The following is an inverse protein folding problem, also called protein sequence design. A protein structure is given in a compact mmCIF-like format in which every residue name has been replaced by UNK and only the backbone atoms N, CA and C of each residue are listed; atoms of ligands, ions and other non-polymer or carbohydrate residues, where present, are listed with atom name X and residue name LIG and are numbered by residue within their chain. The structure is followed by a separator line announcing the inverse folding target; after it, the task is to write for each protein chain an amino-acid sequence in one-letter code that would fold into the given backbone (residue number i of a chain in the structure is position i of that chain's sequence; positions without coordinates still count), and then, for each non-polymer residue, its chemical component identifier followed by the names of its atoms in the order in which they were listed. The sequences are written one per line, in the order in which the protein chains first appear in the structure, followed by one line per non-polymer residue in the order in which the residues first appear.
data_IF_269578283836
#
_entry.id   IF_269578283836
#
_cell.length_a   1.000
_cell.length_b   1.000
_cell.length_c   1.000
_cell.angle_alpha   90.00
_cell.angle_beta   90.00
_cell.angle_gamma   90.00
#
_symmetry.space_group_name_H-M   'P 1'
#
loop_
_entity.id
_entity.type
_entity.pdbx_description
1 polymer ?
#
# COMPACT_ATOMS: atom_id res chain seq x y z
N UNK A 1 13.28 -17.91 65.09
CA UNK A 1 12.37 -16.88 65.33
C UNK A 1 12.97 -15.38 64.37
N UNK A 2 13.13 -14.99 63.70
CA UNK A 2 12.01 -14.63 62.42
C UNK A 2 11.79 -13.40 61.78
N UNK A 3 11.13 -13.60 60.40
CA UNK A 3 10.16 -13.32 59.85
C UNK A 3 10.38 -12.86 57.75
N UNK A 4 9.40 -13.06 57.04
CA UNK A 4 8.25 -13.77 57.14
C UNK A 4 7.70 -13.75 55.53
N UNK A 5 6.85 -15.18 55.50
CA UNK A 5 6.24 -15.08 54.19
C UNK A 5 5.09 -14.21 54.07
N UNK A 6 4.36 -13.86 53.23
CA UNK A 6 2.78 -13.55 52.33
C UNK A 6 3.02 -14.17 51.24
N UNK A 7 2.32 -15.12 50.61
CA UNK A 7 1.42 -15.17 49.51
C UNK A 7 0.46 -14.38 49.32
N UNK A 8 -0.52 -14.03 48.68
CA UNK A 8 -1.43 -14.69 48.16
C UNK A 8 -2.11 -14.07 46.61
N UNK A 9 -2.97 -14.57 45.65
CA UNK A 9 -3.27 -14.93 44.77
C UNK A 9 -4.63 -13.93 44.17
N UNK A 10 -5.00 -12.93 43.18
CA UNK A 10 -5.80 -13.46 42.51
C UNK A 10 -6.08 -12.63 41.36
N UNK A 11 -5.95 -12.83 39.99
CA UNK A 11 -7.47 -13.25 38.47
C UNK A 11 -7.68 -11.43 38.30
N UNK A 12 -7.83 -11.84 36.83
CA UNK A 12 -7.42 -10.65 36.30
C UNK A 12 -8.99 -9.42 35.64
N UNK A 13 -8.81 -8.73 34.73
CA UNK A 13 -9.74 -8.28 33.97
C UNK A 13 -9.30 -7.76 32.54
N UNK A 14 -9.97 -8.90 31.99
CA UNK A 14 -9.58 -8.31 30.24
C UNK A 14 -9.86 -7.46 29.82
N UNK A 15 -9.85 -7.30 28.74
CA UNK A 15 -10.51 -5.90 27.84
C UNK A 15 -9.22 -5.21 26.85
N UNK A 16 -8.73 -5.64 25.96
CA UNK A 16 -8.44 -4.55 24.85
C UNK A 16 -7.61 -5.60 23.74
N UNK A 17 -8.98 -5.87 22.58
CA UNK A 17 -8.16 -6.09 21.45
C UNK A 17 -6.59 -6.45 20.75
N UNK A 18 -6.58 -8.32 21.23
CA UNK A 18 -5.47 -8.77 19.99
C UNK A 18 -6.14 -8.80 18.42
N UNK A 19 -5.28 -7.88 17.78
CA UNK A 19 -5.66 -8.10 16.20
C UNK A 19 -4.40 -9.48 16.30
N UNK A 20 -4.51 -10.47 15.51
CA UNK A 20 -3.62 -11.79 15.05
C UNK A 20 -2.43 -11.12 14.65
N UNK A 21 -1.39 -10.69 14.67
CA UNK A 21 -0.13 -10.53 14.12
C UNK A 21 0.13 -11.64 13.19
N UNK A 22 0.02 -11.96 12.28
CA UNK A 22 0.50 -13.26 11.16
C UNK A 22 1.44 -13.63 11.37
N UNK A 23 2.23 -14.94 11.56
CA UNK A 23 3.60 -14.90 12.16
C UNK A 23 4.44 -15.21 10.28
N UNK A 24 5.28 -14.99 10.29
CA UNK A 24 6.46 -15.47 8.45
C UNK A 24 5.70 -16.82 7.93
N UNK A 25 5.72 -17.87 8.70
CA UNK A 25 5.27 -19.13 8.30
C UNK A 25 3.74 -18.91 7.90
N UNK A 26 2.89 -18.52 8.11
CA UNK A 26 1.03 -17.78 7.65
C UNK A 26 1.51 -16.98 6.23
N UNK A 27 2.32 -16.21 6.37
CA UNK A 27 2.47 -15.74 4.97
C UNK A 27 3.22 -16.68 4.28
N UNK A 28 3.71 -17.71 4.28
CA UNK A 28 4.24 -19.22 3.31
C UNK A 28 3.48 -19.74 3.13
N UNK A 29 2.49 -20.15 3.88
CA UNK A 29 1.13 -21.17 3.71
C UNK A 29 -0.20 -20.78 2.96
N UNK A 30 -0.65 -19.45 2.72
CA UNK A 30 -1.06 -18.76 1.73
C UNK A 30 -0.60 -19.07 0.45
N UNK A 31 0.66 -19.42 0.02
CA UNK A 31 1.04 -19.57 -1.41
C UNK A 31 0.62 -21.10 -1.76
N UNK A 32 -0.43 -21.80 -1.24
CA UNK A 32 -0.63 -22.73 -1.55
C UNK A 32 -1.83 -23.86 -1.43
N UNK A 33 -2.86 -22.45 -0.81
CA UNK A 33 -4.22 -22.29 -1.18
C UNK A 33 -4.87 -21.71 -2.15
N UNK A 34 -5.72 -22.50 -2.90
CA UNK A 34 -6.61 -22.32 -3.81
C UNK A 34 -7.02 -20.45 -4.08
N UNK A 35 -6.88 -20.28 -4.83
CA UNK A 35 -7.88 -19.01 -5.46
C UNK A 35 -9.11 -18.61 -4.25
N UNK A 36 -9.64 -17.70 -3.78
CA UNK A 36 -10.94 -16.91 -3.30
C UNK A 36 -11.48 -16.99 -4.56
N UNK A 37 -12.40 -17.33 -5.15
CA UNK A 37 -13.38 -18.06 -6.28
C UNK A 37 -13.73 -16.63 -6.58
N UNK A 38 -13.41 -15.63 -7.74
CA UNK A 38 -13.95 -14.97 -8.33
C UNK A 38 -15.20 -14.86 -8.44
N UNK A 39 -16.39 -14.58 -7.13
CA UNK A 39 -17.74 -15.02 -7.33
C UNK A 39 -18.12 -13.75 -8.17
N UNK A 40 -19.21 -14.18 -9.45
CA UNK A 40 -19.81 -13.81 -10.17
C UNK A 40 -21.12 -12.54 -9.86
N UNK A 41 -20.50 -11.51 -9.62
CA UNK A 41 -21.39 -10.86 -8.80
C UNK A 41 -22.65 -10.43 -10.01
N UNK A 42 -23.60 -9.81 -9.77
CA UNK A 42 -24.68 -9.34 -10.96
C UNK A 42 -24.48 -8.21 -11.35
N UNK A 43 -24.82 -7.67 -12.47
CA UNK A 43 -25.01 -6.14 -12.88
C UNK A 43 -26.24 -5.84 -12.21
N UNK A 44 -26.56 -4.84 -11.20
CA UNK A 44 -27.36 -4.55 -10.53
C UNK A 44 -27.94 -3.24 -12.17
N UNK A 45 -28.79 -3.94 -13.38
CA UNK A 45 -29.49 -3.28 -14.40
C UNK A 45 -30.54 -2.67 -13.47
N UNK A 46 -30.92 -1.06 -14.06
CA UNK A 46 -31.85 -0.09 -13.22
C UNK A 46 -33.14 -0.41 -13.68
N UNK A 47 -33.93 -0.99 -12.85
CA UNK A 47 -35.18 -1.27 -13.07
C UNK A 47 -36.14 -0.44 -12.96
N UNK A 48 -37.01 0.41 -13.87
CA UNK A 48 -38.19 1.68 -13.66
C UNK A 48 -39.47 1.15 -13.19
N UNK A 49 -39.96 1.36 -12.36
CA UNK A 49 -41.48 1.58 -12.36
C UNK A 49 -42.63 1.45 -13.28
N UNK A 50 -43.36 0.27 -13.56
CA UNK A 50 -44.87 0.84 -12.89
C UNK A 50 -45.91 -0.32 -13.92
N UNK A 51 -46.91 -0.56 -12.99
CA UNK A 51 -48.18 -0.54 -13.40
C UNK A 51 -48.44 -2.43 -14.68
N UNK A 52 -49.78 -3.10 -13.36
CA UNK A 52 -51.04 -3.32 -14.19
C UNK A 52 -51.24 -4.36 -12.96
N UNK A 53 -52.72 -4.17 -12.27
CA UNK A 53 -53.68 -3.96 -12.30
C UNK A 53 -54.83 -5.71 -12.75
N UNK A 54 -54.85 -6.18 -11.56
CA UNK A 54 -56.34 -6.76 -12.15
C UNK A 54 -56.63 -7.86 -10.54
N UNK A 55 -57.95 -6.71 -9.99
CA UNK A 55 -59.61 -7.27 -8.77
C UNK A 55 -59.69 -8.65 -9.90
N UNK A 56 -60.35 -9.49 -9.10
CA UNK A 56 -61.43 -9.94 -7.67
C UNK A 56 -61.89 -11.09 -7.47
N UNK A 57 -62.84 -11.37 -6.15
CA UNK A 57 -63.53 -11.74 -6.06
C UNK A 57 -63.60 -13.66 -5.67
N UNK A 58 -64.18 -14.35 -5.07
CA UNK A 58 -64.95 -14.72 -3.93
C UNK A 58 -64.64 -15.88 -3.61
N UNK A 59 -65.13 -16.17 -1.75
CA UNK A 59 -66.10 -17.00 -0.97
C UNK A 59 -65.42 -17.75 0.08
N UNK A 60 -67.05 -17.63 1.29
CA UNK A 60 -65.75 -18.03 2.42
C UNK A 60 -66.26 -18.95 3.20
N UNK A 61 -66.02 -19.75 4.09
CA UNK A 61 -66.51 -20.24 5.53
C UNK A 61 -66.10 -21.04 6.04
N UNK A 62 -65.70 -21.38 7.35
CA UNK A 62 -65.98 -22.39 8.36
C UNK A 62 -64.07 -22.89 8.11
N UNK A 63 -64.26 -23.06 9.67
CA UNK A 63 -64.31 -22.78 11.17
C UNK A 63 -63.11 -22.91 12.20
N UNK A 64 -63.18 -22.09 13.64
CA UNK A 64 -62.67 -23.03 14.30
C UNK A 64 -61.21 -22.35 14.88
N UNK A 65 -61.20 -20.92 15.75
CA UNK A 65 -60.54 -20.49 16.94
C UNK A 65 -59.81 -21.17 17.90
N UNK A 66 -58.79 -20.85 18.84
CA UNK A 66 -58.30 -19.87 19.14
C UNK A 66 -56.70 -19.59 18.99
N UNK A 67 -55.77 -18.12 18.74
CA UNK A 67 -54.80 -17.61 19.51
C UNK A 67 -55.01 -17.18 20.20
N UNK A 68 -54.49 -17.00 21.38
CA UNK A 68 -54.75 -16.61 22.88
C UNK A 68 -53.18 -15.57 23.33
N UNK A 69 -53.79 -13.99 22.77
CA UNK A 69 -53.48 -12.89 23.89
C UNK A 69 -52.52 -13.18 24.93
N UNK A 70 -51.26 -12.03 24.88
CA UNK A 70 -51.40 -10.64 26.18
C UNK A 70 -50.38 -9.87 25.81
N UNK A 71 -51.12 -8.85 25.95
CA UNK A 71 -50.32 -7.14 25.61
C UNK A 71 -49.84 -6.64 26.38
N UNK A 72 -49.31 -5.07 26.95
CA UNK A 72 -48.22 -5.07 28.06
C UNK A 72 -48.94 -4.35 29.30
N UNK A 73 -47.58 -4.07 30.08
CA UNK A 73 -48.55 -2.92 31.10
C UNK A 73 -47.06 -2.07 31.61
N UNK A 74 -47.22 -0.81 31.94
CA UNK A 74 -46.42 0.03 32.73
C UNK A 74 -46.39 0.27 34.32
N UNK A 75 -45.45 0.46 34.81
CA UNK A 75 -45.39 1.66 35.64
C UNK A 75 -43.75 1.87 36.57
N UNK A 76 -43.83 3.06 36.43
CA UNK A 76 -43.17 4.07 37.57
C UNK A 76 -42.39 3.57 39.10
N UNK A 77 -41.35 3.52 39.23
CA UNK A 77 -41.29 4.24 40.83
C UNK A 77 -39.57 5.41 40.57
N UNK A 78 -39.89 6.60 41.22
CA UNK A 78 -38.91 7.25 41.62
C UNK A 78 -37.83 7.19 42.59
N UNK A 79 -36.40 7.38 42.60
CA UNK A 79 -36.41 8.21 44.21
C UNK A 79 -34.31 8.11 43.69
N UNK A 80 -34.84 9.87 44.05
CA UNK A 80 -33.49 10.81 44.86
C UNK A 80 -31.97 10.67 44.16
N UNK A 81 -31.84 12.31 43.73
CA UNK A 81 -30.33 12.50 43.94
C UNK A 81 -29.76 12.72 45.01
N UNK A 82 -28.57 12.76 45.10
CA UNK A 82 -27.99 13.46 46.51
C UNK A 82 -26.83 14.22 45.31
N UNK A 83 -26.74 15.68 45.80
CA UNK A 83 -25.84 16.85 44.96
C UNK A 83 -25.03 16.77 46.05
N UNK A 84 -23.75 17.17 46.39
CA UNK A 84 -22.66 17.81 46.72
C UNK A 84 -21.45 17.64 47.19
N UNK A 85 -21.03 18.32 45.65
CA UNK A 85 -19.65 18.69 45.65
C UNK A 85 -18.43 18.06 46.05
N UNK A 86 -17.16 18.21 45.01
CA UNK A 86 -16.03 18.36 45.61
C UNK A 86 -15.26 18.69 43.89
N UNK A 87 -14.42 20.07 43.63
CA UNK A 87 -14.03 19.96 42.61
C UNK A 87 -12.71 19.10 42.62
N UNK A 88 -12.34 18.45 40.77
CA UNK A 88 -11.50 17.71 40.92
C UNK A 88 -11.27 18.86 39.36
N UNK A 89 -9.43 19.33 39.45
CA UNK A 89 -9.29 20.65 38.19
C UNK A 89 -9.23 19.37 36.79
N UNK A 90 -9.30 19.38 36.02
CA UNK A 90 -8.97 19.39 34.78
C UNK A 90 -7.36 19.98 34.17
N UNK A 91 -6.64 18.99 33.76
CA UNK A 91 -5.30 19.52 32.95
C UNK A 91 -5.69 19.71 31.43
N UNK A 92 -6.23 21.47 31.46
CA UNK A 92 -5.95 21.96 29.89
C UNK A 92 -5.32 21.93 29.46
N UNK A 93 -5.17 20.82 28.06
CA UNK A 93 -4.64 20.80 26.83
C UNK A 93 -4.82 19.88 25.96
N UNK A 94 -5.97 19.87 25.97
CA UNK A 94 -6.93 18.46 24.82
C UNK A 94 -8.37 19.06 25.09
N UNK A 95 -8.44 20.32 24.02
CA UNK A 95 -9.94 20.81 23.33
C UNK A 95 -9.58 22.30 21.88
N UNK A 96 -9.36 21.85 21.01
CA UNK A 96 -9.58 22.54 19.76
C UNK A 96 -9.30 24.12 19.84
N UNK A 97 -8.57 23.88 18.46
CA UNK A 97 -8.33 24.99 17.26
C UNK A 97 -9.95 26.10 17.46
N UNK A 98 -10.11 26.92 16.51
CA UNK A 98 -10.19 27.65 15.46
C UNK A 98 -9.51 29.21 14.90
N UNK A 99 -8.95 28.84 13.74
CA UNK A 99 -9.23 29.75 12.82
C UNK A 99 -8.77 31.24 12.83
N UNK A 100 -8.20 31.66 12.33
CA UNK A 100 -8.06 33.65 11.26
C UNK A 100 -6.99 34.09 10.51
N UNK A 101 -6.34 33.30 9.73
CA UNK A 101 -6.71 33.67 7.96
C UNK A 101 -5.64 35.44 7.94
N UNK A 102 -4.55 35.53 7.08
CA UNK A 102 -4.15 36.72 6.08
C UNK A 102 -3.42 38.17 6.78
N UNK A 103 -2.68 37.95 5.27
CA UNK A 103 -2.22 38.69 4.59
C UNK A 103 -0.59 38.40 4.30
N UNK A 104 -0.06 37.96 3.75
CA UNK A 104 0.45 38.17 1.96
C UNK A 104 1.36 39.48 2.17
N UNK A 105 2.36 38.93 2.01
CA UNK A 105 3.63 39.39 0.81
C UNK A 105 4.85 38.29 0.21
N UNK A 106 4.41 38.63 -1.39
CA UNK A 106 4.40 37.84 -2.38
C UNK A 106 6.58 38.06 -2.69
N UNK A 107 6.36 36.58 -3.29
CA UNK A 107 7.85 36.69 -4.23
C UNK A 107 8.71 35.76 -3.75
N UNK A 108 8.70 34.84 -3.88
CA UNK A 108 10.60 33.74 -4.65
C UNK A 108 9.41 32.95 -6.07
N UNK A 109 10.58 33.55 -6.83
CA UNK A 109 10.36 32.78 -8.06
C UNK A 109 10.46 30.79 -8.11
N UNK A 110 10.03 30.18 -9.04
CA UNK A 110 9.41 28.79 -8.73
C UNK A 110 10.83 27.94 -8.60
N UNK A 111 10.72 27.21 -7.72
CA UNK A 111 11.33 25.76 -7.91
C UNK A 111 9.37 25.07 -7.84
N UNK A 112 9.07 24.70 -8.54
CA UNK A 112 7.88 23.59 -8.68
C UNK A 112 8.65 22.48 -7.69
N UNK A 113 8.79 22.48 -6.40
CA UNK A 113 8.58 21.50 -5.65
C UNK A 113 7.76 20.80 -6.20
N UNK A 114 7.50 19.22 -6.68
CA UNK A 114 6.69 18.48 -6.94
C UNK A 114 5.93 18.60 -5.73
N UNK A 115 4.55 19.00 -5.10
CA UNK A 115 4.25 18.75 -3.37
C UNK A 115 4.70 17.14 -3.24
N UNK A 116 4.73 17.11 -2.27
CA UNK A 116 4.89 15.08 -1.86
C UNK A 116 3.79 15.36 -1.15
N UNK A 117 2.80 14.39 -2.01
CA UNK A 117 1.62 13.98 -0.89
C UNK A 117 2.15 13.23 0.25
N UNK A 118 1.55 13.96 1.41
CA UNK A 118 1.62 12.85 2.55
C UNK A 118 0.97 11.20 2.37
N UNK A 119 1.38 10.38 2.92
CA UNK A 119 0.75 9.32 2.83
C UNK A 119 -0.32 9.22 3.67
N UNK A 120 -0.98 8.70 2.92
CA UNK A 120 -2.33 9.01 3.58
C UNK A 120 -3.15 7.25 3.81
N UNK A 121 -3.64 6.52 4.86
CA UNK A 121 -3.46 5.03 5.29
C UNK A 121 -4.57 5.22 4.06
N UNK A 122 -4.76 4.38 3.16
CA UNK A 122 -5.99 4.11 2.51
C UNK A 122 -7.62 3.18 3.24
N UNK A 123 -8.37 4.54 3.07
CA UNK A 123 -9.53 4.15 4.10
C UNK A 123 -10.75 2.74 3.57
N UNK A 124 -10.52 3.10 2.05
CA UNK A 124 -11.20 1.86 1.26
C UNK A 124 -10.57 0.61 0.86
N UNK A 125 -9.82 0.47 1.13
CA UNK A 125 -8.80 -0.78 1.05
C UNK A 125 -9.10 -1.87 2.18
N UNK A 126 -9.41 -1.49 3.36
CA UNK A 126 -9.78 -2.48 4.82
C UNK A 126 -10.55 -3.67 4.52
N UNK A 127 -10.51 -4.94 4.45
CA UNK A 127 -11.00 -5.87 4.04
C UNK A 127 -11.17 -6.66 2.28
N UNK A 128 -10.53 -5.69 2.13
CA UNK A 128 -10.52 -6.06 0.05
C UNK A 128 -9.89 -7.14 0.19
N UNK A 129 -10.16 -8.40 -0.60
CA UNK A 129 -9.01 -8.94 -1.19
C UNK A 129 -7.57 -8.53 -1.82
N UNK A 130 -7.62 -7.84 -2.49
CA UNK A 130 -6.24 -7.13 -2.88
C UNK A 130 -5.83 -6.44 -2.09
N UNK A 131 -6.01 -5.66 -1.26
CA UNK A 131 -4.99 -4.86 0.42
C UNK A 131 -3.79 -5.25 0.56
N UNK A 132 -3.29 -6.58 0.80
CA UNK A 132 -2.04 -6.49 0.52
C UNK A 132 -1.10 -5.55 -0.52
N UNK A 133 -1.57 -6.13 -1.83
CA UNK A 133 -1.14 -6.33 -3.08
C UNK A 133 -1.13 -4.89 -3.02
N UNK A 134 -2.21 -4.08 -2.75
CA UNK A 134 -2.12 -2.48 -2.97
C UNK A 134 -1.58 -1.85 -2.31
N UNK A 135 -1.59 -2.46 -0.63
CA UNK A 135 -0.90 -1.66 0.07
C UNK A 135 0.86 -1.92 -0.28
N UNK A 136 1.19 -2.99 -0.51
CA UNK A 136 2.88 -3.22 -0.92
C UNK A 136 3.25 -2.12 -2.49
N UNK A 137 2.43 -2.57 -3.00
CA UNK A 137 2.73 -1.17 -4.49
C UNK A 137 2.68 0.29 -4.06
N UNK A 138 1.84 0.84 -2.84
CA UNK A 138 1.55 1.92 -2.02
C UNK A 138 3.19 1.92 -1.56
N UNK A 139 3.10 0.99 -0.94
CA UNK A 139 4.93 0.95 -0.06
C UNK A 139 5.94 1.06 -0.89
N UNK A 140 5.73 0.45 -2.28
CA UNK A 140 6.90 0.43 -3.29
C UNK A 140 6.70 2.26 -3.91
N UNK A 141 5.72 3.04 -3.40
CA UNK A 141 5.48 3.92 -4.69
C UNK A 141 5.14 3.56 -5.79
N UNK A 142 4.71 2.63 -6.23
CA UNK A 142 4.41 2.46 -7.59
C UNK A 142 2.83 2.81 -8.06
N UNK A 143 1.84 3.00 -6.92
CA UNK A 143 0.71 3.02 -6.75
C UNK A 143 0.79 4.10 -5.90
N UNK A 144 -0.68 5.19 -6.42
CA UNK A 144 -0.74 6.23 -5.64
C UNK A 144 -2.16 6.59 -5.15
N UNK A 145 -2.55 6.86 -3.60
CA UNK A 145 -4.36 7.33 -3.65
C UNK A 145 -4.76 8.48 -4.59
N UNK A 146 -5.93 8.52 -4.16
CA UNK A 146 -6.13 9.96 -4.70
C UNK A 146 -6.38 10.50 -3.28
N UNK A 147 -6.62 11.77 -3.63
CA UNK A 147 -6.29 12.75 -2.83
C UNK A 147 -7.55 13.07 -1.52
N UNK A 148 -8.48 12.68 -1.70
CA UNK A 148 -9.53 11.87 -0.96
C UNK A 148 -9.02 11.10 0.38
N UNK A 149 -7.76 10.64 -0.23
CA UNK A 149 -7.69 9.19 1.09
C UNK A 149 -8.33 7.96 0.20
N UNK A 150 -8.49 8.01 -0.73
CA UNK A 150 -9.07 6.27 -1.62
C UNK A 150 -8.09 6.08 -2.46
N UNK A 151 -8.17 4.78 -2.08
CA UNK A 151 -7.72 3.84 -3.86
C UNK A 151 -8.92 3.70 -4.96
N UNK A 152 -10.04 3.64 -4.05
CA UNK A 152 -11.02 3.07 -5.33
C UNK A 152 -10.88 1.69 -6.18
N UNK A 153 -10.82 0.69 -5.16
CA UNK A 153 -9.99 -0.88 -5.84
C UNK A 153 -11.03 -1.22 -6.73
N UNK A 154 -12.10 -1.50 -6.83
CA UNK A 154 -13.04 -1.61 -7.86
C UNK A 154 -13.47 -0.65 -8.94
N UNK A 155 -12.89 0.22 -8.91
CA UNK A 155 -12.82 1.02 -10.34
C UNK A 155 -12.01 0.85 -11.41
N UNK A 156 -12.56 0.82 -12.41
CA UNK A 156 -12.29 0.66 -14.06
C UNK A 156 -10.63 1.29 -14.20
N UNK A 157 -9.89 0.68 -14.61
CA UNK A 157 -8.32 1.51 -14.80
C UNK A 157 -8.04 1.40 -16.73
N UNK A 158 -8.15 3.00 -16.32
CA UNK A 158 -7.74 3.55 -17.63
C UNK A 158 -6.35 2.73 -18.51
N UNK A 159 -6.35 2.95 -19.77
CA UNK A 159 -5.25 2.27 -20.66
C UNK A 159 -4.03 3.48 -20.52
N UNK A 160 -4.10 4.40 -19.96
CA UNK A 160 -3.05 5.95 -20.02
C UNK A 160 -2.89 5.33 -18.26
N UNK A 161 -3.72 5.21 -17.47
CA UNK A 161 -3.24 5.11 -16.28
C UNK A 161 -2.26 3.76 -15.66
N UNK A 162 -3.25 2.40 -16.66
CA UNK A 162 -2.02 1.29 -16.29
C UNK A 162 -0.92 1.63 -17.07
N UNK A 163 -0.77 2.19 -17.52
CA UNK A 163 0.77 2.54 -18.87
C UNK A 163 2.12 2.90 -17.80
N UNK A 164 0.98 3.97 -17.09
CA UNK A 164 2.03 4.85 -16.24
C UNK A 164 2.24 4.14 -14.76
N UNK A 165 1.74 3.33 -14.06
CA UNK A 165 1.84 2.02 -13.42
C UNK A 165 2.92 1.05 -14.09
N UNK A 166 2.90 0.99 -15.08
CA UNK A 166 4.20 0.00 -15.76
C UNK A 166 5.51 -0.08 -16.01
N UNK A 167 5.78 1.67 -16.31
CA UNK A 167 6.78 2.43 -16.41
C UNK A 167 7.39 2.45 -15.08
N UNK A 168 6.61 3.18 -14.10
CA UNK A 168 6.96 3.50 -12.75
C UNK A 168 7.60 2.36 -11.85
N UNK A 169 6.75 1.21 -12.20
CA UNK A 169 7.37 0.17 -11.45
C UNK A 169 8.65 -0.70 -12.62
N UNK A 170 8.83 -0.55 -13.21
CA UNK A 170 9.61 -1.50 -13.76
C UNK A 170 11.13 -0.26 -14.58
N UNK A 171 11.01 0.75 -13.61
CA UNK A 171 11.54 2.38 -14.39
C UNK A 171 12.59 2.37 -15.53
N UNK A 172 11.27 2.19 -16.47
CA UNK A 172 11.33 2.44 -17.80
C UNK A 172 11.68 3.42 -18.23
N UNK A 173 13.30 3.79 -18.69
CA UNK A 173 14.16 5.63 -18.76
C UNK A 173 12.78 6.44 -19.86
N UNK A 174 12.62 7.59 -19.69
CA UNK A 174 11.76 8.50 -19.82
C UNK A 174 12.02 8.49 -21.69
N UNK A 175 10.85 8.19 -22.39
CA UNK A 175 11.03 8.43 -23.96
C UNK A 175 11.45 9.71 -24.54
N UNK A 176 12.16 10.09 -25.65
CA UNK A 176 12.69 11.48 -25.90
C UNK A 176 12.20 11.44 -27.56
N UNK A 177 11.36 10.67 -27.82
CA UNK A 177 10.70 10.43 -29.18
C UNK A 177 9.26 10.92 -29.24
N UNK A 178 9.47 12.16 -30.28
CA UNK A 178 7.26 12.30 -30.19
C UNK A 178 6.85 11.21 -30.89
N UNK A 179 5.83 10.60 -29.94
CA UNK A 179 4.95 9.40 -30.42
C UNK A 179 3.37 10.02 -30.73
N UNK A 180 3.35 9.70 -31.82
CA UNK A 180 1.69 10.52 -32.34
C UNK A 180 1.19 9.83 -32.77
N UNK A 181 -0.16 10.27 -31.65
CA UNK A 181 -1.49 9.08 -32.10
C UNK A 181 -2.31 10.46 -31.94
N UNK A 182 -3.40 10.45 -33.08
CA UNK A 182 -4.17 11.54 -33.31
C UNK A 182 -5.30 11.62 -32.24
N UNK A 183 -4.90 10.57 -31.54
CA UNK A 183 -5.99 10.92 -29.77
C UNK A 183 -5.20 11.62 -28.44
N UNK A 184 -4.11 12.05 -28.70
CA UNK A 184 -2.84 11.52 -28.13
C UNK A 184 -2.72 13.40 -28.07
N UNK A 185 -2.72 14.01 -27.05
CA UNK A 185 -2.24 15.95 -27.27
C UNK A 185 -0.97 16.30 -26.55
N UNK A 186 -0.20 17.19 -27.32
CA UNK A 186 0.92 17.01 -26.39
C UNK A 186 0.80 18.19 -24.98
N UNK A 187 0.91 17.53 -24.07
CA UNK A 187 1.20 17.85 -22.71
C UNK A 187 0.07 16.98 -22.04
N UNK A 188 -0.38 15.98 -22.39
CA UNK A 188 -1.18 15.14 -21.80
C UNK A 188 -0.30 14.37 -20.66
N UNK A 189 -0.79 14.32 -19.39
CA UNK A 189 -0.09 14.04 -18.28
C UNK A 189 0.99 12.71 -18.24
N UNK A 190 0.26 11.90 -19.11
CA UNK A 190 0.86 10.23 -19.15
C UNK A 190 1.78 10.32 -20.90
N UNK A 191 2.26 11.54 -21.45
CA UNK A 191 2.63 11.36 -22.67
C UNK A 191 4.01 11.12 -22.76
N UNK A 192 4.76 11.50 -21.58
CA UNK A 192 6.43 10.82 -21.19
C UNK A 192 6.07 9.61 -20.87
N UNK A 193 5.45 9.07 -19.92
CA UNK A 193 5.43 7.51 -20.09
C UNK A 193 4.88 6.77 -21.45
N UNK A 194 4.13 7.49 -22.27
CA UNK A 194 3.74 6.52 -23.30
C UNK A 194 4.50 6.52 -24.18
N UNK A 195 5.35 7.89 -24.42
CA UNK A 195 7.23 7.88 -25.18
C UNK A 195 7.90 6.61 -24.42
N UNK A 196 7.59 6.77 -23.41
CA UNK A 196 9.50 5.54 -23.08
C UNK A 196 8.22 4.23 -23.33
N UNK A 197 7.41 3.73 -23.29
CA UNK A 197 7.02 2.61 -23.07
C UNK A 197 6.58 2.31 -24.80
N UNK A 198 6.20 3.21 -25.85
CA UNK A 198 6.62 2.53 -27.02
C UNK A 198 8.02 2.45 -27.23
N UNK A 199 8.78 3.23 -27.20
CA UNK A 199 9.93 3.10 -27.13
C UNK A 199 10.84 1.66 -26.74
N UNK A 200 10.52 1.54 -25.11
CA UNK A 200 10.14 -0.40 -24.76
C UNK A 200 9.62 -0.99 -25.55
N UNK A 201 9.03 -0.90 -26.13
CA UNK A 201 7.76 -2.01 -27.05
C UNK A 201 7.07 -2.86 -26.01
N UNK A 202 6.56 -1.64 -25.05
CA UNK A 202 5.85 -2.31 -24.04
C UNK A 202 4.19 -2.04 -24.32
N UNK A 203 4.48 -1.01 -25.02
CA UNK A 203 2.60 -0.55 -26.09
C UNK A 203 2.93 0.02 -27.06
N UNK A 204 1.46 -0.19 -27.31
CA UNK A 204 1.16 0.23 -28.93
C UNK A 204 -0.12 0.80 -29.41
N UNK A 205 -0.15 1.16 -30.20
CA UNK A 205 -1.74 2.05 -30.85
C UNK A 205 -2.56 0.49 -31.20
N UNK A 206 -4.11 1.01 -31.59
CA UNK A 206 -4.61 0.24 -32.57
C UNK A 206 -4.67 0.00 -33.67
N UNK A 207 -5.32 -1.03 -34.41
CA UNK A 207 -4.85 -0.76 -35.96
C UNK A 207 -5.79 0.43 -36.89
N UNK A 208 -6.52 1.05 -35.94
CA UNK A 208 -6.92 2.22 -36.35
C UNK A 208 -5.92 3.66 -36.49
N UNK A 209 -4.80 3.71 -35.90
CA UNK A 209 -3.97 4.06 -35.67
C UNK A 209 -3.85 5.27 -34.36
N UNK A 210 -5.44 4.60 -33.47
CA UNK A 210 -6.00 5.49 -31.87
C UNK A 210 -4.44 4.66 -30.92
N UNK A 211 -4.51 5.87 -29.90
CA UNK A 211 -3.87 4.60 -28.33
C UNK A 211 -5.26 4.31 -27.83
N UNK A 212 -6.22 5.29 -27.70
CA UNK A 212 -7.41 5.83 -26.71
C UNK A 212 -6.88 5.34 -24.62
N UNK A 213 -6.18 6.52 -24.71
CA UNK A 213 -5.92 6.77 -23.30
C UNK A 213 -7.13 6.53 -22.07
N UNK A 214 -8.75 6.95 -22.58
CA UNK A 214 -9.30 6.98 -21.37
C UNK A 214 -10.33 5.94 -21.47
N UNK A 215 -10.20 4.61 -22.47
CA UNK A 215 -10.43 3.31 -22.61
C UNK A 215 -9.68 2.33 -21.58
N UNK A 216 -10.63 2.12 -20.55
CA UNK A 216 -10.33 0.61 -19.97
C UNK A 216 -9.46 -0.01 -20.59
N UNK A 217 -8.65 -0.20 -19.83
CA UNK A 217 -7.38 -1.69 -20.18
C UNK A 217 -8.17 -2.94 -20.41
N UNK A 218 -8.19 -3.56 -21.04
CA UNK A 218 -8.37 -5.40 -21.10
C UNK A 218 -7.70 -5.17 -20.40
N UNK A 219 -8.31 -7.18 -19.85
CA UNK A 219 -7.28 -7.96 -19.15
C UNK A 219 -6.08 -8.34 -19.70
N UNK A 220 -6.21 -8.88 -21.49
CA UNK A 220 -5.84 -9.14 -22.52
C UNK A 220 -4.46 -7.77 -22.73
N UNK A 221 -4.83 -6.70 -22.38
CA UNK A 221 -3.96 -5.28 -22.80
C UNK A 221 -2.57 -5.58 -21.56
N UNK A 222 -3.79 -5.75 -20.60
CA UNK A 222 -2.82 -5.42 -19.38
C UNK A 222 -1.64 -6.31 -18.69
N UNK A 223 -1.66 -7.37 -19.21
CA UNK A 223 -1.23 -8.75 -19.36
C UNK A 223 0.10 -8.56 -20.09
N UNK A 224 -0.30 -7.74 -21.36
CA UNK A 224 0.74 -7.86 -22.75
C UNK A 224 1.86 -6.88 -22.01
N UNK A 225 1.27 -5.63 -21.71
CA UNK A 225 2.39 -4.67 -21.36
C UNK A 225 3.09 -5.29 -20.46
N UNK A 226 2.55 -5.91 -19.27
CA UNK A 226 3.51 -6.41 -18.26
C UNK A 226 4.28 -7.26 -18.22
N UNK A 227 4.08 -7.95 -19.06
CA UNK A 227 4.88 -10.03 -19.97
C UNK A 227 6.20 -8.76 -20.56
N UNK A 228 5.60 -7.69 -21.49
CA UNK A 228 6.53 -7.03 -22.27
C UNK A 228 7.78 -5.99 -21.59
N UNK A 229 7.26 -5.66 -20.83
CA UNK A 229 7.78 -5.08 -19.83
C UNK A 229 8.98 -5.81 -19.02
N UNK A 230 8.29 -7.25 -18.28
CA UNK A 230 9.14 -8.52 -17.72
C UNK A 230 10.12 -8.70 -18.54
N UNK A 231 9.75 -9.32 -19.83
CA UNK A 231 10.08 -10.19 -20.53
C UNK A 231 11.42 -10.62 -20.62
N UNK A 232 12.93 -9.70 -20.30
CA UNK A 232 13.89 -10.01 -20.45
C UNK A 232 14.57 -11.11 -19.17
N UNK A 233 13.57 -10.62 -18.26
CA UNK A 233 13.83 -11.08 -16.79
C UNK A 233 13.16 -12.60 -16.19
N UNK A 234 11.89 -12.73 -17.19
CA UNK A 234 10.75 -13.91 -17.41
C UNK A 234 11.72 -14.85 -17.63
N UNK A 235 11.29 -15.90 -17.17
CA UNK A 235 12.14 -17.75 -17.54
C UNK A 235 11.76 -17.70 -19.43
N UNK A 236 12.36 -18.34 -19.98
CA UNK A 236 12.05 -18.62 -21.55
C UNK A 236 10.49 -19.35 -21.33
N UNK A 237 9.99 -19.29 -22.43
CA UNK A 237 7.99 -19.39 -22.63
C UNK A 237 8.53 -21.75 -23.00
N UNK A 238 7.82 -21.92 -22.28
CA UNK A 238 7.45 -23.33 -22.49
C UNK A 238 6.31 -23.96 -23.28
N UNK A 239 6.66 -25.01 -24.21
CA UNK A 239 5.85 -25.67 -25.05
C UNK A 239 4.29 -25.45 -24.23
N UNK A 240 3.09 -25.62 -24.47
CA UNK A 240 1.82 -25.70 -23.71
C UNK A 240 0.72 -24.95 -24.43
N UNK A 241 -0.97 -25.33 -24.19
CA UNK A 241 -1.76 -24.56 -24.38
C UNK A 241 -2.20 -23.28 -23.70
N UNK A 242 -3.04 -22.39 -23.79
CA UNK A 242 -3.64 -21.61 -23.07
C UNK A 242 -4.35 -21.38 -22.63
N UNK A 243 -5.64 -20.84 -22.29
CA UNK A 243 -7.05 -20.84 -22.12
C UNK A 243 -7.74 -20.86 -23.29
N UNK A 244 -9.22 -21.75 -22.97
CA UNK A 244 -9.92 -21.81 -24.38
C UNK A 244 -10.43 -20.75 -25.00
N UNK A 245 -10.45 -19.63 -24.31
CA UNK A 245 -11.12 -18.28 -25.08
C UNK A 245 -9.90 -17.31 -25.38
N UNK A 246 -8.80 -17.97 -25.27
CA UNK A 246 -7.43 -17.07 -25.84
C UNK A 246 -7.37 -17.50 -27.55
N UNK A 247 -7.94 -17.16 -28.28
CA UNK A 247 -7.57 -17.37 -29.64
C UNK A 247 -5.90 -17.13 -29.81
N UNK A 248 -4.95 -17.88 -31.32
CA UNK A 248 -3.74 -17.71 -31.90
C UNK A 248 -3.99 -16.09 -32.27
N UNK A 249 -2.88 -15.78 -31.82
CA UNK A 249 -2.81 -13.84 -31.73
C UNK A 249 -1.86 -13.16 -31.16
N UNK A 250 -1.85 -11.69 -30.92
CA UNK A 250 -1.15 -10.75 -30.45
C UNK A 250 -1.15 -11.21 -29.00
N UNK A 251 -2.16 -12.08 -28.61
CA UNK A 251 -2.57 -12.26 -27.14
C UNK A 251 -1.98 -13.41 -26.50
N UNK A 252 -1.69 -14.60 -27.63
CA UNK A 252 -1.71 -15.72 -27.03
C UNK A 252 0.04 -16.22 -26.16
N UNK A 253 1.23 -15.11 -26.85
CA UNK A 253 2.26 -15.37 -26.23
C UNK A 253 2.26 -14.67 -24.81
N UNK A 254 2.38 -13.52 -24.58
CA UNK A 254 1.93 -12.95 -23.48
C UNK A 254 0.82 -13.61 -22.84
N UNK A 255 0.11 -13.72 -22.57
CA UNK A 255 -0.99 -14.45 -21.58
C UNK A 255 -0.52 -15.78 -21.31
N UNK A 256 -0.02 -16.81 -22.04
CA UNK A 256 0.72 -18.07 -21.85
C UNK A 256 2.15 -18.19 -20.93
N UNK A 257 2.59 -16.96 -21.25
CA UNK A 257 4.08 -16.43 -20.17
C UNK A 257 3.39 -16.35 -19.23
N UNK A 258 2.39 -15.14 -19.19
CA UNK A 258 2.03 -14.70 -17.89
C UNK A 258 1.16 -16.05 -16.75
N UNK A 259 0.95 -16.87 -17.22
CA UNK A 259 0.02 -18.01 -16.97
C UNK A 259 1.46 -19.06 -16.48
N UNK A 260 2.58 -19.19 -17.13
CA UNK A 260 3.58 -20.51 -16.72
C UNK A 260 4.24 -19.54 -15.36
N UNK A 261 4.27 -17.91 -15.90
CA UNK A 261 5.32 -17.52 -14.76
C UNK A 261 4.33 -17.18 -13.11
N UNK A 262 3.18 -17.78 -13.30
CA UNK A 262 2.14 -17.49 -12.27
C UNK A 262 1.54 -15.85 -12.05
N UNK A 263 1.87 -14.97 -13.27
CA UNK A 263 1.63 -13.50 -13.13
C UNK A 263 0.06 -13.47 -12.98
N UNK A 264 -0.93 -14.36 -13.59
CA UNK A 264 -2.18 -14.57 -13.88
C UNK A 264 -2.44 -16.18 -13.73
N UNK A 265 -3.57 -16.01 -13.29
CA UNK A 265 -4.81 -17.11 -13.46
C UNK A 265 -6.02 -17.04 -14.27
N UNK A 266 -6.56 -18.49 -14.75
CA UNK A 266 -8.10 -18.52 -15.24
C UNK A 266 -9.39 -18.14 -14.25
N UNK A 267 -10.44 -18.14 -14.64
CA UNK A 267 -11.89 -18.10 -14.02
C UNK A 267 -11.91 -19.48 -13.58
N UNK A 268 -13.17 -19.99 -12.51
CA UNK A 268 -12.95 -20.88 -12.16
C UNK A 268 -13.82 -22.07 -13.19
N UNK A 269 -14.16 -21.42 -14.36
CA UNK A 269 -14.69 -22.37 -15.64
C UNK A 269 -13.31 -22.54 -16.28
N UNK A 270 -11.89 -21.88 -16.02
CA UNK A 270 -10.86 -22.52 -16.92
C UNK A 270 -10.72 -21.36 -18.20
N UNK A 271 -11.69 -20.43 -17.71
CA UNK A 271 -11.57 -19.07 -19.25
C UNK A 271 -10.66 -17.73 -18.59
N UNK A 272 -9.82 -17.16 -19.60
CA UNK A 272 -9.26 -15.87 -19.21
C UNK A 272 -10.02 -14.97 -19.38
N UNK A 273 -10.59 -14.68 -19.91
CA UNK A 273 -12.17 -13.34 -20.50
C UNK A 273 -10.93 -12.13 -21.02
N UNK A 274 -10.27 -12.12 -21.90
CA UNK A 274 -9.55 -11.24 -22.56
C UNK A 274 -9.96 -10.02 -22.83
N UNK A 275 -11.21 -9.98 -23.01
CA UNK A 275 -12.09 -8.37 -23.22
C UNK A 275 -12.21 -7.89 -22.48
N UNK A 276 -12.45 -8.05 -20.66
CA UNK A 276 -12.51 -7.79 -19.57
C UNK A 276 -12.15 -6.73 -19.29
N UNK A 277 -13.00 -5.78 -18.62
CA UNK A 277 -12.30 -4.57 -18.13
C UNK A 277 -11.45 -4.71 -17.14
N UNK A 278 -10.50 -4.54 -16.91
CA UNK A 278 -9.30 -4.86 -15.36
C UNK A 278 -9.88 -3.29 -14.61
N UNK A 279 -9.94 -3.50 -13.21
CA UNK A 279 -9.49 -2.88 -12.43
C UNK A 279 -8.82 -2.71 -11.76
N UNK A 280 -8.57 -1.18 -10.62
CA UNK A 280 -7.47 -0.83 -10.20
C UNK A 280 -6.75 -1.78 -9.20
N UNK A 281 -7.47 -2.69 -8.09
CA UNK A 281 -7.15 -4.30 -7.13
C UNK A 281 -6.49 -5.38 -8.53
N UNK A 282 -6.96 -5.42 -9.90
CA UNK A 282 -6.36 -6.46 -10.78
C UNK A 282 -4.99 -6.14 -10.86
N UNK A 283 -5.22 -4.78 -11.57
CA UNK A 283 -4.18 -3.74 -11.94
C UNK A 283 -2.40 -4.59 -11.09
N UNK A 284 -2.79 -3.90 -9.47
CA UNK A 284 -2.01 -3.93 -8.79
C UNK A 284 -1.39 -5.36 -8.02
N UNK A 285 -1.87 -5.86 -8.16
CA UNK A 285 -1.91 -7.78 -7.79
C UNK A 285 -1.30 -8.16 -9.12
N UNK A 286 -1.66 -7.70 -10.42
CA UNK A 286 -1.03 -8.32 -11.76
C UNK A 286 0.38 -7.60 -11.03
N UNK A 287 0.58 -5.99 -11.40
CA UNK A 287 2.04 -5.75 -11.05
C UNK A 287 2.96 -6.66 -10.00
N UNK A 288 2.46 -6.25 -8.77
CA UNK A 288 3.42 -7.35 -7.95
C UNK A 288 3.71 -8.71 -7.92
N UNK A 289 2.99 -9.35 -9.26
CA UNK A 289 3.27 -10.73 -9.32
C UNK A 289 4.27 -10.83 -10.83
N UNK A 290 4.16 -9.78 -11.13
CA UNK A 290 4.83 -9.64 -12.47
C UNK A 290 6.39 -9.30 -12.08
N UNK A 291 6.62 -8.70 -10.68
CA UNK A 291 7.69 -8.23 -9.91
C UNK A 291 8.43 -9.35 -9.10
N UNK A 292 7.22 -10.05 -8.77
CA UNK A 292 7.93 -11.54 -7.71
C UNK A 292 8.28 -12.55 -8.89
N UNK A 293 7.58 -12.54 -10.00
CA UNK A 293 8.24 -13.42 -11.01
C UNK A 293 9.47 -13.29 -11.75
N UNK A 294 9.97 -12.31 -11.39
CA UNK A 294 11.45 -11.89 -12.83
C UNK A 294 12.50 -13.04 -11.59
N UNK A 295 12.71 -13.39 -12.49
CA UNK A 295 14.29 -14.30 -12.24
C UNK A 295 15.36 -13.75 -10.73
N UNK A 296 15.68 -14.54 -10.06
CA UNK A 296 16.88 -13.32 -9.96
C UNK A 296 18.41 -13.57 -10.85
N UNK A 297 18.56 -12.44 -10.97
CA UNK A 297 19.78 -12.60 -12.34
C UNK A 297 20.70 -12.80 -12.01
N UNK A 298 21.53 -13.76 -13.02
CA UNK A 298 22.91 -14.63 -12.76
C UNK A 298 23.63 -13.93 -12.20
N UNK A 299 23.82 -12.73 -12.81
CA UNK A 299 25.00 -12.07 -11.27
C UNK A 299 23.73 -11.27 -9.78
N UNK A 300 23.45 -12.15 -9.09
CA UNK A 300 22.52 -11.26 -7.94
C UNK A 300 23.11 -10.44 -7.73
N UNK A 301 22.36 -9.22 -7.36
CA UNK A 301 22.51 -7.81 -6.36
C UNK A 301 23.75 -8.07 -5.69
N UNK A 302 24.77 -7.35 -5.55
CA UNK A 302 25.50 -7.57 -4.74
C UNK A 302 25.33 -7.24 -3.20
N UNK A 303 26.09 -7.79 -2.28
CA UNK A 303 25.68 -8.28 -1.18
C UNK A 303 25.79 -6.59 -0.42
N UNK A 304 27.45 -6.08 -0.90
CA UNK A 304 27.86 -4.78 -0.53
C UNK A 304 27.00 -3.82 -0.72
N UNK A 305 26.62 -4.14 -1.97
CA UNK A 305 25.67 -2.57 -2.65
C UNK A 305 23.96 -2.39 -1.90
N UNK A 306 23.35 -3.78 -1.81
CA UNK A 306 22.44 -3.35 -0.97
C UNK A 306 22.25 -2.78 0.93
N UNK A 307 23.67 -3.69 1.31
CA UNK A 307 23.68 -3.88 2.58
C UNK A 307 24.67 -2.34 3.47
N UNK A 308 24.85 -1.21 1.86
CA UNK A 308 26.00 -0.30 1.76
C UNK A 308 25.02 0.87 1.57
N UNK A 309 23.79 0.28 1.07
CA UNK A 309 22.64 1.77 0.83
C UNK A 309 21.98 1.35 2.05
N UNK A 310 21.78 0.46 2.90
CA UNK A 310 20.85 0.52 4.42
C UNK A 310 21.86 1.57 5.26
N UNK A 311 23.58 0.90 5.38
CA UNK A 311 24.40 1.48 6.47
C UNK A 311 24.43 2.96 6.19
N UNK A 312 24.34 3.10 4.46
CA UNK A 312 24.29 4.82 4.30
C UNK A 312 23.18 5.88 4.73
N UNK A 313 21.97 5.23 4.78
CA UNK A 313 20.49 5.83 4.91
C UNK A 313 20.67 5.98 6.32
N UNK A 314 21.03 4.83 7.35
CA UNK A 314 21.30 5.39 8.67
C UNK A 314 22.29 6.16 8.94
N UNK A 315 23.04 6.05 8.72
CA UNK A 315 24.28 6.88 8.83
C UNK A 315 23.85 8.32 8.22
N UNK A 316 23.50 8.78 7.60
CA UNK A 316 22.79 10.23 7.11
C UNK A 316 22.14 10.72 8.33
N UNK A 317 20.66 9.66 8.35
CA UNK A 317 19.98 10.16 9.54
C UNK A 317 20.49 10.38 10.80
N UNK A 318 21.51 9.87 11.38
CA UNK A 318 22.62 9.86 12.34
C UNK A 318 23.28 11.38 12.65
N UNK A 319 24.21 11.64 11.16
CA UNK A 319 24.29 12.54 11.56
C UNK A 319 23.86 14.08 11.25
N UNK A 320 22.46 13.92 10.55
CA UNK A 320 21.55 14.76 10.59
C UNK A 320 20.84 14.90 11.88
N UNK A 321 20.81 13.95 13.21
CA UNK A 321 20.37 14.30 14.24
C UNK A 321 21.07 14.94 15.25
N UNK A 322 22.62 14.40 14.91
CA UNK A 322 23.73 14.66 15.74
C UNK A 322 23.81 16.37 15.44
N UNK A 323 23.62 16.63 14.24
CA UNK A 323 23.81 18.08 13.72
C UNK A 323 22.68 19.09 14.18
N UNK A 324 21.71 18.31 14.30
CA UNK A 324 20.00 19.46 14.59
C UNK A 324 19.62 19.46 13.12
N UNK A 325 20.02 18.75 12.08
CA UNK A 325 19.57 19.12 11.15
C UNK A 325 18.57 18.38 10.74
N UNK A 326 17.20 18.59 11.07
CA UNK A 326 15.84 17.83 11.65
C UNK A 326 15.49 17.95 10.55
N UNK A 327 15.68 18.65 8.98
CA UNK A 327 15.17 18.66 7.55
C UNK A 327 15.29 17.06 7.04
N UNK A 328 16.10 16.36 7.44
CA UNK A 328 16.09 14.45 7.11
C UNK A 328 16.69 14.80 5.60
N UNK A 329 16.82 15.67 5.07
CA UNK A 329 16.65 15.97 4.00
C UNK A 329 18.22 15.32 2.88
N UNK A 330 18.99 14.48 3.60
CA UNK A 330 20.32 13.56 3.39
C UNK A 330 19.49 12.45 3.35
N UNK A 331 18.71 11.68 4.35
CA UNK A 331 18.18 10.29 4.39
C UNK A 331 17.17 10.12 3.35
N UNK A 332 16.49 11.25 3.10
CA UNK A 332 15.51 11.23 2.43
C UNK A 332 15.89 10.52 0.75
N UNK A 333 17.31 10.72 0.18
CA UNK A 333 17.67 10.68 -1.04
C UNK A 333 17.76 8.96 -1.05
N UNK A 334 17.69 8.29 0.32
CA UNK A 334 18.02 6.42 0.32
C UNK A 334 16.36 5.80 0.53
N UNK A 335 15.58 6.94 0.53
CA UNK A 335 14.27 6.28 0.58
C UNK A 335 13.36 7.05 -0.39
N UNK A 336 12.25 5.85 -0.70
CA UNK A 336 10.60 6.11 -1.71
C UNK A 336 9.83 5.56 -0.25
N UNK A 337 8.75 5.98 -1.24
CA UNK A 337 7.28 5.06 -0.56
C UNK A 337 7.13 5.41 0.93
N UNK A 338 6.69 4.24 1.36
CA UNK A 338 6.20 4.34 2.70
C UNK A 338 7.35 4.94 3.58
N UNK A 339 8.50 4.29 3.35
CA UNK A 339 9.66 4.76 4.28
C UNK A 339 10.08 6.04 4.14
N UNK A 340 9.99 6.82 3.00
CA UNK A 340 10.45 7.96 2.52
C UNK A 340 8.94 9.04 3.32
N UNK A 341 7.74 8.86 3.45
CA UNK A 341 6.78 9.30 3.85
C UNK A 341 6.69 9.01 5.65
N UNK A 342 7.58 7.93 5.86
CA UNK A 342 7.96 7.94 7.50
C UNK A 342 8.62 9.26 8.04
N UNK A 343 9.62 8.97 7.50
CA UNK A 343 11.65 10.35 7.60
C UNK A 343 10.28 11.77 7.31
N UNK A 344 9.56 12.26 6.34
CA UNK A 344 8.90 13.13 6.55
C UNK A 344 8.60 13.34 7.70
N UNK A 345 7.29 12.61 7.58
CA UNK A 345 6.29 12.86 9.21
C UNK A 345 7.50 12.95 10.25
N UNK A 346 8.65 11.96 10.81
CA UNK A 346 9.67 12.11 11.79
C UNK A 346 10.56 12.86 11.71
N UNK A 347 10.47 13.87 11.00
CA UNK A 347 11.11 15.35 10.71
C UNK A 347 10.61 16.60 11.48
N UNK A 348 9.02 16.00 11.11
CA UNK A 348 8.21 17.68 12.21
C UNK A 348 8.18 17.48 13.79
N UNK A 349 8.17 16.10 14.29
CA UNK A 349 8.64 15.68 15.60
C UNK A 349 9.66 15.47 16.17
N UNK A 350 10.57 15.54 15.40
CA UNK A 350 12.30 16.12 15.84
C UNK A 350 12.79 17.40 15.62
N UNK A 351 11.86 18.42 14.38
CA UNK A 351 11.93 20.09 14.99
C UNK A 351 11.30 19.94 16.10
N UNK A 352 10.57 19.70 16.17
CA UNK A 352 9.61 19.79 17.49
C UNK A 352 10.27 20.32 19.11
N UNK A 353 11.33 18.37 19.10
CA UNK A 353 12.50 18.09 19.96
C UNK A 353 13.38 19.33 19.80
N UNK A 354 13.85 19.18 18.79
CA UNK A 354 15.09 20.47 19.20
C UNK A 354 14.40 21.75 19.15
N UNK A 355 13.91 22.67 19.11
CA UNK A 355 12.69 23.69 19.49
C UNK A 355 12.55 23.60 21.14
N UNK A 356 12.08 22.57 21.56
CA UNK A 356 12.51 22.72 23.47
C UNK A 356 13.90 22.24 23.83
N UNK A 357 15.00 22.77 22.96
CA UNK A 357 16.16 23.16 23.53
C UNK A 357 17.12 21.79 23.51
N UNK A 358 16.12 20.53 23.54
CA UNK A 358 16.61 18.92 23.72
C UNK A 358 17.61 18.75 22.92
N UNK A 359 18.53 17.71 22.72
CA UNK A 359 19.68 17.27 21.86
C UNK A 359 19.86 16.07 22.18
N UNK A 360 19.79 15.17 20.64
CA UNK A 360 20.12 14.18 20.74
C UNK A 360 22.01 13.77 20.05
N UNK A 361 22.43 12.90 20.85
CA UNK A 361 23.94 12.16 20.12
C UNK A 361 23.83 10.72 20.23
N UNK A 362 23.84 10.17 18.92
CA UNK A 362 23.94 8.78 18.43
C UNK A 362 25.21 8.32 18.07
N UNK A 363 25.74 7.58 19.13
CA UNK A 363 26.87 7.04 18.57
C UNK A 363 26.55 5.19 18.43
N UNK A 364 27.04 4.86 17.39
CA UNK A 364 26.64 3.19 16.89
C UNK A 364 27.72 2.61 17.83
N UNK A 365 27.44 1.34 17.90
CA UNK A 365 28.14 0.87 18.75
C UNK A 365 28.58 -0.61 17.88
N UNK A 366 27.33 -1.01 17.55
CA UNK A 366 27.09 -2.32 16.99
C UNK A 366 26.34 -1.95 15.46
N UNK A 367 26.59 -2.60 14.50
CA UNK A 367 25.49 -2.63 13.30
C UNK A 367 26.06 -3.32 12.03
N UNK A 368 25.34 -4.61 11.65
CA UNK A 368 25.09 -5.38 11.16
C UNK A 368 24.37 -5.76 10.05
N UNK A 369 24.54 -5.80 8.79
CA UNK A 369 23.63 -5.78 7.88
C UNK A 369 23.22 -7.00 7.13
N UNK A 370 22.28 -7.78 6.97
CA UNK A 370 22.49 -8.70 5.79
C UNK A 370 21.50 -8.56 5.06
N UNK A 371 22.10 -9.03 3.63
CA UNK A 371 21.03 -9.26 2.40
C UNK A 371 20.36 -10.15 2.54
N UNK A 372 18.91 -10.56 1.96
CA UNK A 372 18.04 -11.37 2.32
C UNK A 372 16.95 -11.14 0.79
N UNK A 373 16.26 -12.28 0.77
CA UNK A 373 15.51 -12.85 -0.28
C UNK A 373 15.73 -12.00 -1.50
N UNK A 374 16.58 -11.80 -2.25
CA UNK A 374 16.86 -10.59 -3.21
C UNK A 374 16.19 -11.44 -4.60
N UNK A 375 15.82 -10.32 -5.44
CA UNK A 375 14.96 -10.60 -6.95
C UNK A 375 15.96 -9.54 -7.62
N UNK A 376 15.31 -9.90 -8.71
CA UNK A 376 16.02 -8.62 -10.00
C UNK A 376 16.14 -7.06 -9.44
N UNK A 377 14.54 -6.97 -9.23
CA UNK A 377 14.61 -5.67 -8.40
C UNK A 377 14.21 -5.11 -7.46
N UNK A 378 13.94 -6.42 -6.43
CA UNK A 378 13.45 -6.00 -4.83
C UNK A 378 14.61 -6.95 -4.02
N UNK A 379 14.65 -6.37 -2.86
CA UNK A 379 15.34 -6.80 -1.74
C UNK A 379 15.19 -6.68 -0.55
N UNK A 380 15.82 -7.73 0.37
CA UNK A 380 15.32 -7.42 1.78
C UNK A 380 16.57 -7.22 2.65
N UNK A 381 16.71 -6.53 3.48
CA UNK A 381 18.45 -6.20 4.12
C UNK A 381 17.85 -6.64 6.00
N UNK A 382 17.98 -7.13 6.68
CA UNK A 382 18.06 -7.08 8.17
C UNK A 382 18.64 -6.29 8.70
N UNK A 383 19.09 -5.15 9.65
CA UNK A 383 20.08 -4.62 10.41
C UNK A 383 19.81 -4.27 11.57
N UNK A 384 20.88 -5.48 12.40
CA UNK A 384 20.51 -5.52 13.84
C UNK A 384 21.54 -4.27 14.15
N UNK A 385 21.29 -3.54 15.54
CA UNK A 385 21.97 -2.43 15.49
C UNK A 385 22.15 -2.57 17.06
N UNK A 386 23.28 -1.68 17.76
CA UNK A 386 23.14 -0.94 18.86
C UNK A 386 23.39 -0.06 18.90
N UNK A 387 22.83 1.35 19.56
CA UNK A 387 22.78 2.19 19.64
C UNK A 387 23.19 3.12 20.90
N UNK A 388 24.25 3.99 21.17
CA UNK A 388 24.00 4.64 22.47
C UNK A 388 23.75 5.89 22.06
N UNK A 389 22.67 6.31 23.40
CA UNK A 389 21.74 7.38 22.86
C UNK A 389 21.70 8.32 23.56
N UNK A 390 22.75 9.75 23.91
CA UNK A 390 22.17 10.74 24.95
C UNK A 390 21.07 11.61 24.74
N UNK A 391 20.49 11.98 25.32
CA UNK A 391 19.20 12.85 25.15
C UNK A 391 19.93 13.70 25.85
N UNK A 392 20.46 15.24 25.61
CA UNK A 392 20.55 16.27 26.88
C UNK A 392 19.24 17.59 26.30
N UNK A 393 18.83 17.73 27.59
CA UNK A 393 17.58 18.82 27.73
C UNK A 393 17.94 19.81 28.90
N UNK A 394 17.29 20.68 28.78
CA UNK A 394 17.45 22.01 29.94
C UNK A 394 17.30 21.07 31.56
N UNK A 395 18.68 20.77 32.34
CA UNK A 395 18.94 19.96 33.28
C UNK A 395 18.95 18.42 33.53
N UNK A 396 18.48 18.03 32.59
CA UNK A 396 18.26 16.53 31.84
C UNK A 396 19.63 15.96 31.13
N UNK A 397 20.28 15.14 31.60
CA UNK A 397 21.05 14.74 30.68
C UNK A 397 20.96 12.56 30.78
N UNK A 398 20.46 12.11 29.68
CA UNK A 398 20.10 10.51 30.31
C UNK A 398 20.69 10.04 28.63
N UNK A 399 21.44 8.89 29.03
CA UNK A 399 22.04 7.79 28.43
C UNK A 399 21.51 6.73 28.57
N UNK A 400 21.35 5.86 27.29
CA UNK A 400 20.68 4.90 26.72
C UNK A 400 21.69 4.05 25.58
N UNK A 401 21.44 2.99 25.99
CA UNK A 401 21.72 1.89 24.97
C UNK A 401 20.55 1.43 24.40
N UNK A 402 19.98 1.40 22.83
CA UNK A 402 18.85 0.81 22.56
C UNK A 402 19.40 -0.15 21.13
N UNK A 403 19.17 -1.33 21.60
CA UNK A 403 19.36 -2.03 20.79
C UNK A 403 18.25 -3.16 20.10
N UNK A 404 17.91 -3.04 18.57
CA UNK A 404 17.18 -3.39 18.02
C UNK A 404 17.32 -4.45 16.61
N UNK A 405 16.19 -4.69 16.08
CA UNK A 405 16.57 -5.17 14.63
C UNK A 405 15.84 -4.82 13.50
N UNK A 406 15.82 -4.15 12.51
CA UNK A 406 14.63 -3.68 11.49
C UNK A 406 15.13 -4.25 10.32
N UNK A 407 13.92 -4.64 9.45
CA UNK A 407 13.62 -4.87 8.00
C UNK A 407 13.38 -3.99 7.39
N UNK A 408 14.67 -3.94 6.36
CA UNK A 408 14.69 -2.97 5.24
C UNK A 408 13.90 -3.71 4.30
N UNK A 409 13.03 -3.07 3.72
CA UNK A 409 12.42 -3.58 1.66
C UNK A 409 13.25 -2.71 1.00
N UNK A 410 13.78 -2.81 -0.42
CA UNK A 410 14.30 -2.16 -1.05
C UNK A 410 13.94 -2.32 -2.37
N UNK A 411 13.53 -1.30 -3.52
CA UNK A 411 13.34 -1.95 -4.69
C UNK A 411 14.60 -1.13 -5.86
N UNK A 412 14.54 -1.51 -7.01
CA UNK A 412 15.58 -0.76 -7.54
C UNK A 412 14.64 0.39 -8.37
N UNK A 413 15.56 1.93 -8.19
CA UNK A 413 14.47 3.24 -8.81
C UNK A 413 15.62 3.92 -9.80
N UNK A 414 15.51 4.62 -10.61
CA UNK A 414 16.84 5.74 -11.45
C UNK A 414 18.01 4.89 -11.39
N UNK A 415 17.94 3.40 -11.43
CA UNK A 415 19.54 2.46 -11.67
C UNK A 415 19.55 2.16 -10.37
N UNK A 416 18.84 3.05 -9.06
CA UNK A 416 19.77 2.93 -7.53
C UNK A 416 18.62 1.98 -6.58
N UNK A 417 19.57 1.19 -5.76
CA UNK A 417 18.75 0.52 -4.72
C UNK A 417 17.77 1.69 -3.86
N UNK A 418 16.53 1.97 -3.90
CA UNK A 418 15.89 3.01 -2.95
C UNK A 418 15.12 2.41 -1.77
N UNK A 419 14.91 2.14 -0.70
CA UNK A 419 14.28 2.27 0.64
C UNK A 419 13.12 2.36 0.40
N UNK A 420 11.87 1.32 0.53
CA UNK A 420 10.23 2.10 0.47
C UNK A 420 9.67 1.62 1.63
N UNK A 421 10.15 0.44 2.26
CA UNK A 421 9.52 -0.12 3.87
C UNK A 421 10.46 -0.25 4.84
N UNK A 422 10.48 0.17 5.99
CA UNK A 422 11.04 -0.31 7.48
C UNK A 422 10.51 -0.76 8.32
N UNK A 423 10.38 -2.03 9.04
CA UNK A 423 9.72 -2.44 10.05
C UNK A 423 10.88 -3.07 10.89
N UNK A 424 10.15 -2.95 12.11
CA UNK A 424 10.79 -3.38 13.45
C UNK A 424 10.27 -5.11 13.29
N UNK A 425 11.62 -5.61 13.57
CA UNK A 425 11.78 -7.12 13.74
C UNK A 425 11.09 -7.45 15.38
N UNK A 426 10.26 -7.56 15.62
CA UNK A 426 9.89 -8.05 17.32
C UNK A 426 11.08 -8.90 17.45
N UNK A 427 12.23 -9.47 18.73
CA UNK A 427 12.85 -10.35 19.37
C UNK A 427 12.05 -11.64 19.20
N UNK A 428 12.38 -12.69 18.37
CA UNK A 428 12.33 -13.49 18.83
C UNK A 428 12.80 -14.42 19.62
#
# INVERSE_FOLDING_TARGET
MPLKRSFFRSNPLQGRLSQPSLTIEEYSSFRHNQFPQEENFPSKDNDSRKNSHSRINNDPHKNNAPRKDWEPQANFTKRKVPTGLRKKKSPLWLRFLPALCLISFFLFAGQVMAAETPYVPMTDIQGHWAEPSIQECVDMAIVRGNPDGTYRPNATISRAEFLALVVRAFDIPAGTEEVTFPDVKKGDWFLPELEAAQKAGIAGGYPDGTFRPTKGVSRAEMVAMVVRAARQDLSPLQAGSTFPDVPDGWMTEPVRLALQSGIVGGYADGRFYPDKQANRAEAAVVMLRALDAMQVPEKQPDDQQLTGQVIASEGAGIDEMNHQDYSMTKSLQYTIGQARAMTISQADDLAAYGASGARLNIVPKTQKALALQKRQRTAQVRYTFTYEITVTAPNVEKKNLVDGTLLYSLRMQGGEWKIYKIESESPQ
#
